data_IF_358868133400
#
_entry.id   IF_358868133400
#
_cell.length_a   1.000
_cell.length_b   1.000
_cell.length_c   1.000
_cell.angle_alpha   90.00
_cell.angle_beta   90.00
_cell.angle_gamma   90.00
#
_symmetry.space_group_name_H-M   'P 1'
#
loop_
_entity.id
_entity.type
_entity.pdbx_description
1 polymer ?
#
# COMPACT_ATOMS: atom_id res chain seq x y z
N UNK A 1 -17.81 -10.58 9.21
CA UNK A 1 -18.88 -10.37 8.37
C UNK A 1 -20.28 -10.11 9.88
N UNK A 2 -20.75 -11.22 10.09
CA UNK A 2 -21.89 -10.90 10.82
C UNK A 2 -21.34 -11.76 12.52
N UNK A 3 -20.47 -12.72 12.62
CA UNK A 3 -19.89 -13.64 13.89
C UNK A 3 -20.93 -14.36 14.34
N UNK A 4 -21.44 -14.69 13.56
CA UNK A 4 -22.51 -15.69 14.23
C UNK A 4 -23.56 -15.36 14.91
N UNK A 5 -23.90 -13.89 14.78
CA UNK A 5 -25.33 -13.00 15.04
C UNK A 5 -26.39 -13.48 14.20
N UNK A 6 -27.38 -13.51 14.45
CA UNK A 6 -28.36 -13.79 13.92
C UNK A 6 -28.94 -12.54 13.18
N UNK A 7 -29.82 -12.49 11.87
CA UNK A 7 -30.08 -11.75 10.37
C UNK A 7 -30.78 -10.18 11.61
N UNK A 8 -31.51 -10.99 12.55
CA UNK A 8 -32.68 -10.09 12.60
C UNK A 8 -32.39 -9.55 14.50
N UNK A 9 -30.67 -9.54 14.86
CA UNK A 9 -30.35 -9.14 16.36
C UNK A 9 -29.13 -8.31 15.71
N UNK A 10 -28.96 -7.46 16.61
CA UNK A 10 -28.24 -6.38 16.74
C UNK A 10 -26.75 -6.97 17.29
N UNK A 11 -25.53 -6.62 16.52
CA UNK A 11 -24.09 -6.63 17.27
C UNK A 11 -23.71 -5.91 17.88
N UNK A 12 -22.52 -5.91 19.10
CA UNK A 12 -22.05 -4.80 19.28
C UNK A 12 -20.90 -4.72 18.89
N UNK A 13 -20.41 -3.55 18.42
CA UNK A 13 -19.41 -2.88 17.54
C UNK A 13 -17.91 -3.35 18.36
N UNK A 14 -16.64 -3.95 17.27
CA UNK A 14 -15.77 -4.14 18.26
C UNK A 14 -15.05 -2.49 17.63
N UNK A 15 -14.23 -2.58 19.16
CA UNK A 15 -13.27 -1.07 18.98
C UNK A 15 -12.38 -1.01 17.38
N UNK A 16 -12.50 0.06 17.29
CA UNK A 16 -11.49 0.47 16.00
C UNK A 16 -10.07 -0.27 15.95
N UNK A 17 -9.57 -0.54 14.91
CA UNK A 17 -8.32 -1.61 14.49
C UNK A 17 -7.29 -0.39 14.89
N UNK A 18 -6.12 -0.47 14.75
CA UNK A 18 -5.03 0.31 14.94
C UNK A 18 -4.31 0.12 13.70
N UNK A 19 -4.07 1.28 12.38
CA UNK A 19 -3.29 1.33 11.87
C UNK A 19 -1.61 0.52 12.18
N UNK A 20 -1.23 -0.23 11.10
CA UNK A 20 -0.52 -0.43 11.18
C UNK A 20 1.11 0.10 10.79
N UNK A 21 1.70 1.01 11.77
CA UNK A 21 2.92 1.63 11.85
C UNK A 21 4.01 1.84 11.97
N UNK A 22 4.63 0.98 10.79
CA UNK A 22 6.35 0.00 11.15
C UNK A 22 7.25 0.55 10.30
N UNK A 23 6.82 1.57 9.20
CA UNK A 23 7.57 1.61 7.78
C UNK A 23 7.98 0.09 7.14
N UNK A 24 7.05 -0.92 7.62
CA UNK A 24 7.72 -2.38 7.01
C UNK A 24 6.82 -2.41 6.01
N UNK A 25 7.87 -2.56 4.54
CA UNK A 25 6.54 -2.96 3.39
C UNK A 25 6.31 -4.41 3.63
N UNK A 26 5.24 -4.75 3.08
CA UNK A 26 5.21 -5.62 2.58
C UNK A 26 5.52 -6.37 1.59
N UNK A 27 5.36 -7.46 1.28
CA UNK A 27 5.43 -8.51 -0.23
C UNK A 27 4.58 -8.18 -1.18
N UNK A 28 4.30 -7.98 -2.41
CA UNK A 28 3.67 -8.05 -3.26
C UNK A 28 3.74 -9.64 -3.93
N UNK A 29 2.13 -9.89 -4.19
CA UNK A 29 2.01 -11.33 -4.94
C UNK A 29 1.58 -11.63 -5.94
N UNK A 30 1.54 -10.44 -6.72
CA UNK A 30 1.71 -10.74 -8.12
C UNK A 30 2.57 -9.02 -9.12
N UNK A 31 3.11 -9.00 -9.80
CA UNK A 31 3.64 -7.92 -10.35
C UNK A 31 2.89 -6.57 -10.69
N UNK A 32 1.83 -6.41 -10.68
CA UNK A 32 0.80 -5.03 -11.16
C UNK A 32 -0.01 -4.96 -9.35
N UNK A 33 0.57 -5.87 -7.96
CA UNK A 33 0.19 -5.07 -6.72
C UNK A 33 -0.02 -4.06 -6.56
N UNK A 34 -0.75 -3.02 -6.56
CA UNK A 34 -0.07 -2.13 -5.31
C UNK A 34 -0.08 -1.99 -4.01
N UNK A 35 1.65 -1.69 -3.77
CA UNK A 35 1.67 -2.26 -2.41
C UNK A 35 1.18 -1.69 -1.36
N UNK A 36 1.03 -2.20 -0.30
CA UNK A 36 -0.12 -1.88 0.70
C UNK A 36 1.05 -0.36 1.07
N UNK A 37 0.34 0.66 1.86
CA UNK A 37 1.34 1.65 2.99
C UNK A 37 1.67 1.59 3.97
N UNK A 38 2.87 1.31 4.76
CA UNK A 38 3.29 0.58 6.01
C UNK A 38 3.08 1.39 7.04
N UNK A 39 2.38 2.64 6.79
CA UNK A 39 2.59 3.73 7.76
C UNK A 39 0.95 4.72 7.89
N UNK A 40 0.36 5.19 8.72
CA UNK A 40 -0.21 6.45 9.37
C UNK A 40 -0.31 7.29 8.13
N UNK A 41 -1.53 7.40 7.22
CA UNK A 41 -1.58 9.02 6.55
C UNK A 41 -2.42 9.77 6.87
N UNK A 42 -3.47 9.46 8.70
CA UNK A 42 -4.50 10.44 8.61
C UNK A 42 -4.30 11.79 8.36
N UNK A 43 -3.07 12.26 8.82
CA UNK A 43 -3.10 13.78 8.75
C UNK A 43 -2.18 14.15 7.29
N UNK A 44 -1.86 13.31 6.00
CA UNK A 44 -1.39 13.50 4.57
C UNK A 44 -3.06 13.92 3.53
N UNK A 45 -2.58 15.42 3.33
CA UNK A 45 -3.21 16.34 2.53
C UNK A 45 -3.72 15.78 1.33
N UNK A 46 -4.58 15.23 1.20
CA UNK A 46 -4.39 14.82 -0.62
C UNK A 46 -5.59 15.51 -1.36
N UNK A 47 -5.57 17.06 -1.79
CA UNK A 47 -6.51 17.80 -2.63
C UNK A 47 -6.08 18.08 -4.26
N UNK A 48 -6.52 18.79 -4.99
CA UNK A 48 -6.41 19.33 -6.22
C UNK A 48 -4.97 20.06 -5.96
N UNK A 49 -4.86 20.35 -5.26
CA UNK A 49 -3.91 21.59 -4.84
C UNK A 49 -2.80 21.13 -4.02
N UNK A 50 -2.92 19.99 -3.10
CA UNK A 50 -2.04 19.31 -2.05
C UNK A 50 -1.82 18.05 -2.13
N UNK A 51 -0.62 17.77 -2.76
CA UNK A 51 -0.60 16.27 -2.49
C UNK A 51 0.71 15.49 -1.03
N UNK A 52 0.99 15.24 -0.21
CA UNK A 52 1.59 15.42 0.74
C UNK A 52 2.16 13.76 0.67
N UNK A 53 1.64 12.89 0.12
CA UNK A 53 2.74 11.81 -0.66
C UNK A 53 3.86 12.15 -1.42
N UNK A 54 3.42 13.37 -2.24
CA UNK A 54 4.65 13.05 -3.11
C UNK A 54 5.87 13.90 -2.70
N UNK A 55 5.55 14.84 -1.20
CA UNK A 55 6.61 15.08 -0.38
C UNK A 55 7.87 14.28 -0.70
N UNK A 56 7.24 13.01 -0.31
CA UNK A 56 8.78 11.55 0.08
C UNK A 56 8.88 11.18 -1.43
N UNK A 57 7.71 11.00 -1.82
CA UNK A 57 7.78 9.65 -3.10
C UNK A 57 8.28 9.72 -3.86
N UNK A 58 8.58 10.92 -4.48
CA UNK A 58 8.70 11.52 -5.53
C UNK A 58 10.76 10.88 -6.21
N UNK A 59 10.85 10.56 -6.90
CA UNK A 59 12.01 10.50 -7.33
C UNK A 59 13.28 11.37 -6.65
N UNK A 60 12.78 12.68 -6.70
CA UNK A 60 14.13 13.42 -6.37
C UNK A 60 14.24 13.46 -4.80
N UNK A 61 12.86 13.22 -3.79
CA UNK A 61 13.11 13.26 -2.43
C UNK A 61 13.44 12.04 -1.77
N UNK A 62 12.55 10.95 -2.89
CA UNK A 62 12.55 9.24 -2.37
C UNK A 62 13.81 8.96 -1.50
N UNK A 63 15.05 9.38 -2.03
CA UNK A 63 16.14 9.17 -1.16
C UNK A 63 16.22 9.92 0.14
N UNK A 64 16.12 11.18 0.42
CA UNK A 64 16.50 12.28 1.03
C UNK A 64 15.21 11.50 2.51
N UNK A 65 14.12 11.34 2.27
CA UNK A 65 13.07 10.28 3.17
C UNK A 65 13.22 8.98 3.47
N UNK A 66 13.89 8.82 2.79
CA UNK A 66 14.35 7.07 2.69
C UNK A 66 13.20 5.88 2.43
N UNK A 67 11.89 7.00 2.21
CA UNK A 67 10.92 6.21 0.74
C UNK A 67 11.29 5.73 -0.35
N UNK A 68 10.12 4.57 -0.96
CA UNK A 68 10.41 3.72 -1.99
C UNK A 68 9.92 4.83 -3.35
N UNK A 69 10.83 5.58 -4.63
CA UNK A 69 9.86 6.56 -5.32
C UNK A 69 9.34 5.32 -6.01
N UNK A 70 7.98 6.38 -6.04
CA UNK A 70 6.76 5.79 -7.35
C UNK A 70 7.40 5.17 -8.53
N UNK A 71 6.76 4.02 -8.68
CA UNK A 71 7.38 3.61 -9.96
C UNK A 71 7.55 3.99 -11.73
N UNK A 72 7.81 3.86 -12.66
CA UNK A 72 7.67 4.33 -13.55
C UNK A 72 6.17 4.63 -14.54
N UNK A 73 5.43 3.24 -14.26
CA UNK A 73 4.63 3.29 -14.74
C UNK A 73 3.46 4.53 -13.84
N UNK A 74 4.03 5.05 -13.12
CA UNK A 74 2.38 6.77 -12.25
C UNK A 74 3.34 7.93 -13.28
N UNK A 75 4.26 7.71 -14.25
CA UNK A 75 4.16 8.99 -14.77
C UNK A 75 3.74 8.84 -16.15
N UNK A 76 3.23 7.64 -16.56
CA UNK A 76 2.80 7.49 -18.28
C UNK A 76 1.22 8.20 -17.96
N UNK A 77 0.84 8.42 -19.32
CA UNK A 77 -0.16 9.17 -19.68
C UNK A 77 -1.16 7.94 -19.78
N UNK A 78 -2.87 8.66 -20.55
CA UNK A 78 -3.67 7.24 -21.24
C UNK A 78 -3.42 7.05 -22.72
N UNK A 79 -2.06 7.59 -23.28
CA UNK A 79 -1.36 7.87 -24.38
C UNK A 79 -0.24 7.21 -24.57
N UNK A 80 0.10 6.70 -23.00
CA UNK A 80 1.34 5.96 -23.40
C UNK A 80 2.61 7.31 -22.82
N UNK A 81 2.30 8.16 -23.24
CA UNK A 81 3.51 9.55 -22.67
C UNK A 81 4.33 9.45 -21.49
N UNK A 82 4.98 9.78 -21.66
CA UNK A 82 6.19 9.36 -20.04
C UNK A 82 6.26 10.81 -19.91
N UNK A 83 5.76 11.51 -18.59
CA UNK A 83 5.57 12.81 -18.32
C UNK A 83 6.97 12.87 -17.51
N UNK A 84 7.56 13.81 -17.06
CA UNK A 84 8.21 14.49 -15.75
C UNK A 84 7.94 14.21 -14.19
N UNK A 85 6.36 14.72 -14.59
CA UNK A 85 5.62 14.79 -13.36
C UNK A 85 4.99 13.26 -13.35
N UNK A 86 4.22 12.97 -11.86
CA UNK A 86 2.98 12.20 -11.90
C UNK A 86 1.73 12.15 -12.94
N UNK A 87 1.57 11.16 -13.70
CA UNK A 87 0.38 11.32 -14.50
C UNK A 87 -0.95 12.18 -13.25
N UNK A 88 -1.73 12.94 -14.28
CA UNK A 88 -2.78 13.11 -12.94
C UNK A 88 -3.83 12.25 -13.05
N UNK A 89 -3.71 10.80 -14.11
CA UNK A 89 -4.67 9.80 -13.23
C UNK A 89 -4.36 8.82 -12.45
N UNK A 90 -3.23 9.15 -11.89
CA UNK A 90 -2.62 8.32 -10.86
C UNK A 90 -1.88 9.41 -9.36
N UNK A 91 -2.71 11.02 -9.68
CA UNK A 91 -2.29 11.55 -8.79
C UNK A 91 -3.09 11.08 -6.90
N UNK A 92 -4.14 10.84 -6.84
CA UNK A 92 -4.73 10.42 -5.83
C UNK A 92 -4.75 8.93 -5.16
N UNK A 93 -3.33 8.81 -5.01
CA UNK A 93 -2.77 7.51 -4.37
C UNK A 93 -3.50 6.60 -3.49
N UNK A 94 -4.82 6.87 -2.78
CA UNK A 94 -5.50 6.39 -1.79
C UNK A 94 -6.66 6.00 -2.71
N UNK A 95 -6.45 5.92 -4.11
CA UNK A 95 -7.43 4.83 -4.83
C UNK A 95 -6.67 3.52 -5.03
N UNK A 96 -5.85 3.16 -4.83
CA UNK A 96 -5.16 2.16 -5.08
C UNK A 96 -4.42 1.67 -3.90
N UNK A 97 -3.79 2.56 -3.53
CA UNK A 97 -2.86 2.53 -2.14
C UNK A 97 -3.48 2.53 -0.53
N UNK A 98 -3.60 1.12 -0.32
CA UNK A 98 -4.18 1.20 1.60
C UNK A 98 -3.52 1.15 2.41
N UNK A 99 -3.83 1.71 3.52
CA UNK A 99 -3.13 1.17 4.83
C UNK A 99 -3.66 -0.10 5.27
N UNK A 100 -3.00 -0.77 6.12
CA UNK A 100 -3.49 -1.91 7.00
C UNK A 100 -3.41 -1.59 8.72
N UNK A 101 -4.31 -2.44 8.92
CA UNK A 101 -4.60 -2.37 10.33
C UNK A 101 -4.18 -4.08 11.14
N UNK A 102 -4.29 -3.62 12.27
CA UNK A 102 -3.85 -4.96 12.97
C UNK A 102 -4.79 -5.41 13.46
N UNK A 103 -6.26 -5.81 12.40
CA UNK A 103 -7.50 -6.84 12.63
C UNK A 103 -6.72 -8.05 11.91
N UNK A 104 -7.12 -8.93 12.64
CA UNK A 104 -6.49 -10.02 11.61
C UNK A 104 -7.95 -10.39 10.86
N UNK A 105 -7.45 -11.28 9.70
CA UNK A 105 -8.69 -11.99 8.81
C UNK A 105 -9.62 -12.37 9.67
N UNK A 106 -10.78 -12.29 9.18
CA UNK A 106 -12.19 -12.93 9.97
C UNK A 106 -11.97 -14.16 9.39
N UNK A 107 -11.68 -14.97 7.97
CA UNK A 107 -11.69 -16.39 7.55
C UNK A 107 -10.37 -16.08 6.66
N UNK A 108 -9.75 -17.14 6.60
CA UNK A 108 -8.03 -17.49 5.76
C UNK A 108 -8.45 -17.50 4.54
N UNK A 109 -7.90 -16.78 3.36
CA UNK A 109 -7.84 -16.66 2.34
C UNK A 109 -7.16 -17.93 1.58
N UNK A 110 -7.35 -18.33 0.70
CA UNK A 110 -6.42 -19.66 -0.15
C UNK A 110 -5.72 -19.50 -1.48
N UNK A 111 -5.63 -18.24 -1.94
CA UNK A 111 -5.04 -17.40 -2.90
C UNK A 111 -3.60 -17.95 -2.55
N UNK A 112 -3.11 -18.45 -4.39
CA UNK A 112 -1.69 -18.30 -4.01
C UNK A 112 -1.03 -17.56 -5.16
N UNK A 113 0.05 -16.67 -4.41
CA UNK A 113 0.67 -15.92 -5.39
C UNK A 113 2.11 -16.36 -6.55
N UNK A 114 2.60 -15.46 -6.77
CA UNK A 114 4.23 -15.38 -6.70
C UNK A 114 4.75 -16.43 -5.68
N UNK A 115 5.31 -17.61 -6.12
CA UNK A 115 6.11 -18.29 -5.02
C UNK A 115 7.34 -17.23 -4.19
N UNK A 116 7.52 -17.01 -3.09
CA UNK A 116 8.65 -15.56 -2.17
C UNK A 116 9.78 -16.16 -3.34
N UNK A 117 10.27 -15.59 -4.03
CA UNK A 117 11.63 -15.79 -4.14
C UNK A 117 12.31 -16.11 -2.78
N UNK A 118 12.99 -17.18 -2.54
CA UNK A 118 14.11 -18.01 -1.46
C UNK A 118 14.71 -16.97 -1.51
N UNK A 119 14.49 -16.43 -0.15
CA UNK A 119 16.03 -14.88 0.38
C UNK A 119 17.01 -16.20 0.46
N UNK A 120 17.67 -15.31 -0.84
CA UNK A 120 19.13 -16.08 -1.24
C UNK A 120 19.45 -16.31 0.05
N UNK A 121 19.83 -18.00 0.06
CA UNK A 121 20.25 -18.58 1.05
C UNK A 121 21.96 -17.64 1.08
N UNK A 122 22.34 -17.69 2.32
CA UNK A 122 23.87 -17.35 2.54
C UNK A 122 24.55 -18.58 2.19
N UNK A 123 25.42 -17.98 0.87
CA UNK A 123 26.30 -19.00 0.22
C UNK A 123 27.51 -19.08 1.27
N UNK A 124 27.16 -20.39 2.00
CA UNK A 124 28.06 -20.75 2.87
C UNK A 124 29.55 -20.38 1.98
N UNK A 125 30.50 -19.67 2.27
CA UNK A 125 32.16 -19.32 2.35
C UNK A 125 32.67 -20.51 2.37
N UNK A 126 33.77 -21.18 1.73
CA UNK A 126 34.05 -22.37 1.73
C UNK A 126 35.12 -21.93 2.94
#
# INVERSE_FOLDING_TARGET
MRRGIPIDQEASPLPMARVENFDQRRPVNYEMQPPTIPHAIDNYQLTVNTNRCMLCHTRSNAAKFQAPPVSPAHYVTRDGQVLEQISTRRYFCVQCHVVQTDAPPLVANTFKGLEPEAEASPRAMP
#
